data_IF_042529891027
#
_entry.id   IF_042529891027
#
_cell.length_a   1.000
_cell.length_b   1.000
_cell.length_c   1.000
_cell.angle_alpha   90.00
_cell.angle_beta   90.00
_cell.angle_gamma   90.00
#
_symmetry.space_group_name_H-M   'P 1'
#
loop_
_entity.id
_entity.type
_entity.pdbx_description
1 polymer ?
#
# COMPACT_ATOMS: atom_id res chain seq x y z
N UNK A 1 4.08 0.12 22.55
CA UNK A 1 3.34 0.92 21.83
C UNK A 1 3.47 2.17 21.71
N UNK A 2 4.10 3.39 20.74
CA UNK A 2 3.62 4.57 20.52
C UNK A 2 2.67 4.82 19.84
N UNK A 3 1.23 5.73 20.21
CA UNK A 3 0.32 6.58 19.41
C UNK A 3 0.73 8.01 18.73
N UNK A 4 1.60 8.48 18.85
CA UNK A 4 1.48 9.93 18.76
C UNK A 4 3.13 10.06 18.54
N UNK A 5 3.46 10.98 17.23
CA UNK A 5 4.50 10.93 16.75
C UNK A 5 5.50 11.82 17.29
N UNK A 6 6.58 11.44 17.81
CA UNK A 6 7.72 11.55 18.41
C UNK A 6 8.76 12.85 18.22
N UNK A 7 8.17 13.49 17.25
CA UNK A 7 8.43 14.96 16.69
C UNK A 7 7.29 16.36 17.03
N UNK A 8 6.02 16.12 16.89
CA UNK A 8 4.95 17.31 16.60
C UNK A 8 4.00 16.58 17.48
N UNK A 9 4.04 15.33 17.89
CA UNK A 9 2.98 14.73 19.08
C UNK A 9 1.66 14.46 19.04
N UNK A 10 1.25 15.19 17.09
CA UNK A 10 0.40 14.45 16.64
C UNK A 10 0.07 13.26 16.86
N UNK A 11 -1.31 12.50 16.43
CA UNK A 11 -1.90 11.04 16.48
C UNK A 11 -1.19 10.58 15.40
N UNK A 12 -0.88 9.26 15.34
CA UNK A 12 -0.45 8.52 14.07
C UNK A 12 -1.61 7.83 13.46
N UNK A 13 -2.88 7.73 14.49
CA UNK A 13 -4.23 6.89 14.11
C UNK A 13 -3.50 5.07 14.38
N UNK A 14 -4.89 4.61 13.86
CA UNK A 14 -4.84 2.97 14.16
C UNK A 14 -5.26 2.25 13.29
N UNK A 15 -4.93 1.05 12.58
CA UNK A 15 -5.47 0.41 10.95
C UNK A 15 -5.64 -0.70 11.96
N UNK A 16 -6.04 -1.41 11.81
CA UNK A 16 -6.33 -2.90 11.73
C UNK A 16 -6.10 -4.03 10.67
N UNK A 17 -5.35 -3.44 9.89
CA UNK A 17 -5.10 -4.25 8.59
C UNK A 17 -3.61 -4.85 8.93
N UNK A 18 -2.52 -4.16 9.93
CA UNK A 18 -1.66 -5.10 10.49
C UNK A 18 -1.61 -5.50 11.67
N UNK A 19 -2.03 -6.85 12.29
CA UNK A 19 -2.53 -7.39 13.53
C UNK A 19 -0.80 -7.07 14.25
N UNK A 20 0.40 -6.90 13.97
CA UNK A 20 1.76 -7.22 14.80
C UNK A 20 1.64 -5.63 14.65
N UNK A 21 1.28 -4.44 14.51
CA UNK A 21 1.46 -3.33 14.13
C UNK A 21 0.27 -2.14 13.80
N UNK A 22 -0.71 -2.33 14.87
CA UNK A 22 -2.09 -1.53 14.80
C UNK A 22 -2.26 0.29 14.85
N UNK A 23 -0.90 0.84 14.63
CA UNK A 23 -0.58 1.72 14.67
C UNK A 23 -0.06 2.77 13.47
N UNK A 24 -0.89 3.85 13.03
CA UNK A 24 -0.67 4.46 11.60
C UNK A 24 -1.43 4.23 10.95
N UNK A 25 -2.24 5.19 9.52
CA UNK A 25 -2.13 5.07 8.52
C UNK A 25 -1.71 5.24 7.12
N UNK A 26 0.07 5.57 7.69
CA UNK A 26 1.10 5.18 6.44
C UNK A 26 2.19 5.07 7.02
N UNK A 27 2.69 3.56 6.59
CA UNK A 27 3.05 2.86 7.17
C UNK A 27 4.73 2.66 5.89
N UNK A 28 5.93 2.90 6.69
CA UNK A 28 7.07 2.76 5.24
C UNK A 28 7.86 1.38 6.28
N UNK A 29 8.36 0.79 5.19
CA UNK A 29 9.46 -0.50 5.94
C UNK A 29 10.14 -0.73 4.11
N UNK A 30 11.35 -1.63 5.13
CA UNK A 30 12.55 -2.37 4.31
C UNK A 30 12.38 -3.26 4.74
N UNK A 31 12.16 -4.76 3.85
CA UNK A 31 11.85 -6.11 4.34
C UNK A 31 13.15 -6.52 4.24
N UNK A 32 14.17 -6.24 3.59
CA UNK A 32 15.72 -6.41 3.51
C UNK A 32 16.37 -6.08 4.69
N UNK A 33 16.45 -4.94 5.20
CA UNK A 33 16.97 -3.98 6.79
C UNK A 33 16.03 -4.43 8.05
N UNK A 34 15.06 -5.10 7.94
CA UNK A 34 13.95 -5.39 9.20
C UNK A 34 13.63 -4.29 9.57
N UNK A 35 13.32 -2.66 8.93
CA UNK A 35 13.07 -1.62 9.45
C UNK A 35 11.52 -1.24 9.19
N UNK A 36 10.54 -1.02 10.32
CA UNK A 36 9.12 -0.55 10.13
C UNK A 36 9.38 0.95 10.43
N UNK A 37 8.60 1.56 10.00
CA UNK A 37 8.03 2.92 10.57
C UNK A 37 6.62 3.17 10.20
N UNK A 38 5.93 4.15 11.26
CA UNK A 38 4.90 5.31 11.52
C UNK A 38 5.43 6.18 10.66
N UNK A 39 4.73 6.42 9.57
CA UNK A 39 4.85 8.07 8.48
C UNK A 39 3.70 8.60 9.46
N UNK A 40 4.10 10.13 9.94
CA UNK A 40 3.39 10.88 10.28
C UNK A 40 2.83 11.51 9.27
N UNK A 41 1.28 11.70 9.55
CA UNK A 41 0.35 12.16 8.32
C UNK A 41 0.13 14.25 8.69
N UNK A 42 0.95 14.37 9.40
CA UNK A 42 0.84 15.96 9.93
C UNK A 42 2.52 16.36 9.10
N UNK A 43 3.66 16.03 9.82
CA UNK A 43 4.68 16.56 9.62
C UNK A 43 5.60 15.57 8.43
N UNK A 44 5.13 14.50 8.60
CA UNK A 44 5.95 13.36 7.78
C UNK A 44 6.95 12.99 7.75
N UNK A 45 7.39 13.33 9.51
CA UNK A 45 8.47 12.35 9.84
C UNK A 45 8.30 11.30 10.00
N UNK A 46 8.86 10.29 9.90
CA UNK A 46 9.36 8.79 10.32
C UNK A 46 9.14 8.30 11.42
N UNK A 47 8.82 7.71 12.36
CA UNK A 47 8.42 7.02 13.42
C UNK A 47 9.20 5.66 13.21
N UNK A 48 10.58 5.12 13.78
CA UNK A 48 10.35 4.10 14.10
C UNK A 48 10.19 2.79 14.75
N UNK A 49 9.68 1.59 14.52
CA UNK A 49 9.09 0.79 15.58
C UNK A 49 9.95 0.29 16.60
N UNK A 50 9.76 0.18 17.50
CA UNK A 50 10.44 -0.68 18.46
C UNK A 50 10.87 -2.00 17.70
N UNK A 51 11.48 -2.73 18.13
CA UNK A 51 11.95 -4.36 17.56
C UNK A 51 11.55 -5.37 17.65
N UNK A 52 10.96 -5.02 19.11
CA UNK A 52 9.68 -6.69 19.22
C UNK A 52 8.96 -6.95 18.32
N UNK A 53 8.22 -6.28 17.38
CA UNK A 53 7.42 -6.19 16.91
C UNK A 53 7.66 -6.16 15.36
N UNK A 54 8.41 -6.29 14.57
CA UNK A 54 8.53 -5.73 13.56
C UNK A 54 8.65 -7.02 12.85
N UNK A 55 9.31 -8.35 12.82
CA UNK A 55 9.14 -9.24 11.65
C UNK A 55 7.76 -9.68 10.90
N UNK A 56 6.65 -10.39 11.93
CA UNK A 56 5.29 -10.14 11.50
C UNK A 56 4.76 -8.93 10.46
N UNK A 57 4.79 -7.95 11.38
CA UNK A 57 4.36 -6.52 10.76
C UNK A 57 5.10 -6.24 9.32
N UNK A 58 6.30 -6.85 9.09
CA UNK A 58 6.85 -6.41 7.78
C UNK A 58 6.09 -7.65 7.17
N UNK A 59 6.53 -8.86 7.18
CA UNK A 59 5.81 -9.60 6.62
C UNK A 59 4.64 -9.45 5.76
N UNK A 60 3.31 -8.72 6.89
CA UNK A 60 2.42 -8.59 6.82
C UNK A 60 1.71 -7.51 5.62
N UNK A 61 3.19 -6.68 5.76
CA UNK A 61 3.08 -5.11 4.94
C UNK A 61 3.73 -5.87 3.45
N UNK A 62 4.51 -6.72 3.21
CA UNK A 62 4.92 -7.01 1.94
C UNK A 62 3.78 -7.88 1.47
N UNK A 63 3.35 -8.55 1.80
CA UNK A 63 1.93 -9.53 1.33
C UNK A 63 1.09 -8.70 1.08
N UNK A 64 0.66 -7.57 1.78
CA UNK A 64 -0.64 -6.30 1.47
C UNK A 64 -0.31 -6.05 0.22
N UNK A 65 1.21 -5.29 0.00
CA UNK A 65 2.01 -4.52 -1.61
C UNK A 65 1.96 -5.66 -2.15
N UNK A 66 2.37 -6.88 -1.99
CA UNK A 66 2.13 -7.37 -3.65
C UNK A 66 0.76 -8.24 -3.92
N UNK A 67 -0.45 -8.29 -2.69
CA UNK A 67 -1.58 -8.68 -3.20
C UNK A 67 -2.25 -7.15 -3.69
N UNK A 68 -1.72 -5.90 -3.11
CA UNK A 68 -2.53 -4.91 -4.12
C UNK A 68 -2.35 -4.16 -5.02
N UNK A 69 -3.52 -4.44 -5.95
CA UNK A 69 -3.01 -3.57 -7.54
C UNK A 69 -2.86 -2.12 -7.85
N UNK A 70 -3.12 -1.47 -6.32
CA UNK A 70 -3.48 -0.17 -6.20
C UNK A 70 -1.93 0.44 -5.56
N UNK A 71 -0.67 -0.62 -6.43
CA UNK A 71 0.63 0.11 -6.37
C UNK A 71 1.33 0.92 -7.41
N UNK A 72 2.20 1.52 -7.44
CA UNK A 72 3.24 2.05 -8.10
C UNK A 72 4.80 1.31 -7.39
N UNK A 73 5.45 1.11 -8.33
CA UNK A 73 6.99 0.85 -7.75
C UNK A 73 8.03 1.79 -8.94
N UNK A 74 9.19 2.03 -8.00
CA UNK A 74 10.10 2.43 -8.92
C UNK A 74 11.40 1.92 -8.24
N UNK A 75 12.59 1.98 -9.01
CA UNK A 75 13.76 1.20 -8.17
C UNK A 75 14.05 0.83 -6.65
N UNK A 76 13.54 2.32 -6.35
CA UNK A 76 13.95 2.05 -4.51
C UNK A 76 12.81 2.23 -3.45
N UNK A 77 11.60 2.29 -4.10
CA UNK A 77 10.65 3.06 -3.67
C UNK A 77 9.25 2.50 -4.51
N UNK A 78 8.63 1.79 -3.56
CA UNK A 78 7.14 1.43 -3.71
C UNK A 78 5.81 2.06 -3.03
N UNK A 79 5.20 2.56 -3.58
CA UNK A 79 3.82 3.05 -2.98
C UNK A 79 2.33 2.40 -2.96
N UNK A 80 1.58 1.73 -2.27
CA UNK A 80 0.37 1.47 -2.24
C UNK A 80 -0.41 2.16 -1.18
N UNK A 81 -1.72 1.88 -1.57
CA UNK A 81 -2.96 1.69 -0.84
C UNK A 81 -4.00 0.20 -1.04
N UNK A 82 -4.29 -0.13 0.36
CA UNK A 82 -5.01 -1.27 0.38
C UNK A 82 -6.26 -0.71 0.89
N UNK A 83 -7.34 -1.52 0.27
CA UNK A 83 -8.49 -1.43 -0.07
C UNK A 83 -9.17 -0.89 1.42
N UNK A 84 -8.72 -0.94 2.57
CA UNK A 84 -9.24 -0.22 3.95
C UNK A 84 -8.49 1.14 4.42
N UNK A 85 -7.57 1.47 3.45
CA UNK A 85 -7.46 2.80 3.45
C UNK A 85 -6.15 2.69 3.56
N UNK A 86 -5.34 1.68 4.13
CA UNK A 86 -3.85 2.51 4.61
C UNK A 86 -2.61 2.45 3.98
N UNK A 87 -1.74 3.32 3.87
CA UNK A 87 -1.03 3.20 2.67
C UNK A 87 0.77 2.92 3.13
N UNK A 88 0.92 2.24 2.35
CA UNK A 88 1.86 1.05 2.52
C UNK A 88 3.50 2.24 1.41
N UNK A 89 4.70 2.23 2.03
CA UNK A 89 5.39 2.78 1.53
C UNK A 89 6.60 1.63 1.72
N UNK A 90 7.23 0.91 0.69
CA UNK A 90 8.16 -0.29 0.51
C UNK A 90 9.11 0.41 0.43
N UNK A 91 10.72 -0.01 0.77
CA UNK A 91 11.78 0.42 0.57
C UNK A 91 12.54 -0.54 -0.13
N UNK A 92 13.29 -0.42 -1.04
CA UNK A 92 14.40 -1.55 -1.59
C UNK A 92 13.78 -1.45 -2.77
N UNK A 93 14.59 -2.70 -3.35
CA UNK A 93 14.66 -2.94 -5.05
C UNK A 93 13.17 -3.11 -5.21
N UNK A 94 12.76 -3.01 -6.45
CA UNK A 94 11.19 -3.98 -6.82
C UNK A 94 11.02 -4.79 -7.06
N UNK A 95 9.95 -5.13 -6.97
CA UNK A 95 9.66 -6.51 -6.79
C UNK A 95 9.45 -7.30 -8.47
N UNK A 96 8.79 -6.16 -8.95
CA UNK A 96 9.01 -6.08 -10.98
C UNK A 96 9.07 -4.28 -11.07
N UNK A 97 10.05 -4.68 -12.20
CA UNK A 97 9.78 -2.75 -12.37
C UNK A 97 8.81 -2.19 -13.18
N UNK A 98 7.91 -2.86 -13.59
CA UNK A 98 6.97 -2.34 -14.60
C UNK A 98 5.49 -1.97 -14.11
N UNK A 99 5.11 -2.41 -12.73
CA UNK A 99 3.41 -2.18 -12.63
C UNK A 99 2.87 -0.84 -11.85
N UNK A 100 2.83 0.12 -12.61
CA UNK A 100 2.38 1.26 -12.37
C UNK A 100 0.58 1.57 -12.75
N UNK A 101 0.07 0.69 -12.37
CA UNK A 101 -1.20 0.68 -12.90
C UNK A 101 -2.11 1.80 -12.74
N UNK A 102 -1.93 2.51 -12.30
CA UNK A 102 -2.44 4.14 -11.87
C UNK A 102 -2.21 5.23 -13.58
N UNK A 103 -0.55 4.40 -14.31
CA UNK A 103 -0.66 4.99 -15.60
C UNK A 103 -1.45 4.72 -16.59
N UNK A 104 -2.15 3.61 -16.79
CA UNK A 104 -3.43 2.88 -17.38
C UNK A 104 -4.51 2.70 -16.61
N UNK A 105 -4.91 3.83 -15.42
CA UNK A 105 -6.05 3.03 -14.72
C UNK A 105 -7.08 3.18 -15.49
N UNK A 106 -7.36 4.90 -16.06
CA UNK A 106 -8.19 5.29 -16.82
C UNK A 106 -8.37 4.41 -18.61
N UNK A 107 -7.26 3.93 -18.69
CA UNK A 107 -7.81 3.08 -20.01
C UNK A 107 -8.03 1.64 -19.78
N UNK A 108 -7.30 1.00 -18.65
CA UNK A 108 -8.18 -0.42 -18.38
C UNK A 108 -9.63 -0.27 -18.29
N UNK A 109 -10.07 0.76 -17.18
CA UNK A 109 -11.27 1.02 -16.97
C UNK A 109 -12.08 1.12 -18.00
N UNK A 110 -11.64 2.08 -19.49
CA UNK A 110 -12.45 1.97 -20.42
C UNK A 110 -12.23 1.20 -21.30
N UNK A 111 -11.10 0.27 -21.36
CA UNK A 111 -11.16 -1.26 -22.14
C UNK A 111 -12.17 -2.02 -21.45
N UNK A 112 -12.23 -2.40 -19.91
CA UNK A 112 -13.12 -2.92 -19.55
C UNK A 112 -14.47 -2.67 -19.51
N UNK A 113 -15.22 -1.49 -19.30
CA UNK A 113 -16.35 -0.88 -20.25
C UNK A 113 -16.88 -1.17 -21.20
N UNK A 114 -16.02 -1.10 -22.44
CA UNK A 114 -15.98 -1.23 -23.72
C UNK A 114 -16.16 -2.87 -24.08
N UNK A 115 -15.62 -4.11 -23.23
CA UNK A 115 -15.57 -4.99 -23.31
C UNK A 115 -17.18 -5.56 -23.12
N UNK A 116 -17.34 -5.00 -21.73
CA UNK A 116 -18.83 -5.07 -21.35
C UNK A 116 -19.87 -4.78 -22.10
N UNK A 117 -19.83 -3.74 -23.39
CA UNK A 117 -20.39 -2.92 -23.73
C UNK A 117 -20.69 -3.83 -25.08
N UNK A 118 -19.60 -4.63 -25.18
CA UNK A 118 -19.44 -5.20 -26.83
C UNK A 118 -19.77 -6.74 -26.54
N UNK A 119 -19.90 -7.42 -24.99
CA UNK A 119 -20.49 -8.89 -24.65
C UNK A 119 -22.12 -8.75 -24.57
N UNK A 120 -22.10 -7.56 -23.66
CA UNK A 120 -24.05 -6.86 -23.84
C UNK A 120 -23.90 -7.22 -25.43
N UNK A 121 -23.84 -6.47 -26.24
CA UNK A 121 -23.99 -6.52 -27.50
C UNK A 121 -24.29 -7.67 -28.39
N UNK A 122 -23.25 -8.36 -28.19
CA UNK A 122 -23.52 -9.63 -28.72
C UNK A 122 -24.18 -10.33 -28.30
N UNK A 123 -24.40 -10.74 -26.83
CA UNK A 123 -25.66 -11.44 -26.10
C UNK A 123 -27.59 -10.88 -26.39
N UNK A 124 -27.62 -9.49 -26.91
CA UNK A 124 -29.04 -9.43 -27.34
C UNK A 124 -29.08 -9.39 -29.05
N UNK A 125 -27.42 -9.57 -29.62
CA UNK A 125 -27.25 -9.78 -30.83
C UNK A 125 -27.75 -11.27 -31.50
N UNK A 126 -27.95 -12.34 -30.31
CA UNK A 126 -27.58 -13.75 -30.60
C UNK A 126 -29.33 -14.09 -29.33
N UNK A 127 -30.08 -13.28 -29.07
CA UNK A 127 -31.70 -13.64 -28.68
C UNK A 127 -32.53 -12.62 -29.82
#
# INVERSE_FOLDING_TARGET
>A
MYSTCLFCNSSLGANEVIEHFPIGRRLAFDPVKGRLWAVCRKCERWNLSPLEERWEAIEECERLFRDTKLRVSTDNVGLARVREGLELVRIGQPQRPEMAAWRYGDQFGRRRRRYYTYAGLGITAIA
#
